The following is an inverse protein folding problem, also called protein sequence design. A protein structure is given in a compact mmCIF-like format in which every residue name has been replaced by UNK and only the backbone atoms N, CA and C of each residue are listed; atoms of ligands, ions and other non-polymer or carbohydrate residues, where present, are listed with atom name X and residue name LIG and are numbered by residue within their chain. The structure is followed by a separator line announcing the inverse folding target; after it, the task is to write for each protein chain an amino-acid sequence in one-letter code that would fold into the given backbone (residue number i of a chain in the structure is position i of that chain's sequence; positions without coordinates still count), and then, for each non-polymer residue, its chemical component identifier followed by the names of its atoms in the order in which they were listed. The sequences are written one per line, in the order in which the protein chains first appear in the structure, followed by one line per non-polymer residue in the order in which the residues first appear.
data_IF_426999576403
#
_entry.id   IF_426999576403
#
_cell.length_a   1.000
_cell.length_b   1.000
_cell.length_c   1.000
_cell.angle_alpha   90.00
_cell.angle_beta   90.00
_cell.angle_gamma   90.00
#
_symmetry.space_group_name_H-M   'P 1'
#
loop_
_entity.id
_entity.type
_entity.pdbx_description
1 polymer ?
#
# COMPACT_ATOMS: atom_id res chain seq x y z
N UNK A 1 -3.45 57.95 -14.35
CA UNK A 1 -3.39 57.09 -15.59
C UNK A 1 -3.52 55.63 -15.30
N UNK A 2 -5.40 55.51 -15.09
CA UNK A 2 -5.49 54.14 -15.41
C UNK A 2 -5.58 53.83 -17.06
N UNK A 3 -5.52 52.52 -17.11
CA UNK A 3 -6.48 51.34 -16.74
C UNK A 3 -5.76 49.74 -16.14
N UNK A 4 -6.59 49.23 -15.70
CA UNK A 4 -7.32 48.01 -15.54
C UNK A 4 -6.43 47.24 -16.61
N UNK A 5 -6.25 45.85 -16.56
CA UNK A 5 -6.82 44.32 -17.38
C UNK A 5 -7.16 43.16 -16.44
N UNK A 6 -8.63 43.26 -15.76
CA UNK A 6 -8.87 42.07 -15.83
C UNK A 6 -8.60 41.23 -16.84
N UNK A 7 -8.47 39.86 -15.81
CA UNK A 7 -8.92 38.48 -16.85
C UNK A 7 -9.89 37.25 -16.14
N UNK A 8 -11.12 36.92 -16.84
CA UNK A 8 -12.33 36.27 -15.81
C UNK A 8 -11.82 34.90 -16.18
N UNK A 9 -12.54 34.06 -15.40
CA UNK A 9 -13.43 32.62 -15.47
C UNK A 9 -13.41 31.99 -16.17
N UNK A 10 -13.36 30.12 -16.32
CA UNK A 10 -14.02 29.30 -16.61
C UNK A 10 -14.29 28.90 -18.07
N UNK A 11 -14.05 27.77 -17.99
CA UNK A 11 -14.27 27.05 -19.05
C UNK A 11 -14.76 25.95 -18.69
N UNK A 12 -15.35 25.12 -17.89
CA UNK A 12 -15.86 23.73 -17.79
C UNK A 12 -15.94 22.92 -19.39
N UNK A 13 -15.24 21.83 -19.40
CA UNK A 13 -16.15 21.30 -20.74
C UNK A 13 -16.40 19.93 -20.02
N UNK A 14 -17.67 19.57 -19.58
CA UNK A 14 -17.90 18.15 -19.48
C UNK A 14 -17.88 17.43 -20.77
N UNK A 15 -18.01 16.58 -20.86
CA UNK A 15 -17.92 15.23 -22.13
C UNK A 15 -18.76 14.19 -21.37
N UNK A 16 -19.91 13.81 -21.13
CA UNK A 16 -20.70 12.72 -21.01
C UNK A 16 -20.43 11.69 -22.35
N UNK A 17 -20.64 10.61 -22.29
CA UNK A 17 -21.00 9.73 -23.71
C UNK A 17 -21.32 8.53 -22.28
N UNK A 18 -22.87 8.82 -22.18
CA UNK A 18 -23.34 7.17 -22.03
C UNK A 18 -23.48 6.44 -23.49
N UNK A 19 -23.59 5.04 -23.39
CA UNK A 19 -24.66 3.95 -23.68
C UNK A 19 -23.64 2.98 -23.98
N UNK A 20 -23.49 1.84 -23.26
CA UNK A 20 -25.35 1.08 -23.12
C UNK A 20 -24.93 -0.81 -23.60
N UNK A 21 -24.97 -1.42 -23.06
CA UNK A 21 -25.38 -2.90 -23.70
C UNK A 21 -26.01 -3.49 -24.23
N UNK A 22 -25.59 -4.60 -25.11
CA UNK A 22 -26.79 -5.47 -25.41
C UNK A 22 -26.02 -7.23 -25.36
N UNK A 23 -27.02 -7.87 -25.01
CA UNK A 23 -26.59 -9.48 -25.18
C UNK A 23 -26.88 -9.99 -26.35
N UNK A 24 -26.48 -11.22 -26.39
CA UNK A 24 -26.50 -12.50 -26.18
C UNK A 24 -25.63 -13.70 -26.43
N UNK A 25 -25.26 -15.16 -25.71
CA UNK A 25 -26.61 -15.86 -25.33
C UNK A 25 -27.00 -17.26 -26.35
N UNK A 26 -26.26 -17.95 -26.33
CA UNK A 26 -26.47 -19.67 -26.84
C UNK A 26 -26.07 -20.61 -25.54
N UNK A 27 -25.55 -21.66 -25.19
CA UNK A 27 -27.13 -22.14 -25.08
C UNK A 27 -26.82 -23.51 -25.71
N UNK A 28 -27.21 -24.77 -24.53
CA UNK A 28 -26.82 -26.21 -25.05
C UNK A 28 -26.68 -27.07 -23.06
N UNK A 29 -27.47 -27.72 -23.21
CA UNK A 29 -27.91 -28.93 -22.65
C UNK A 29 -26.67 -30.10 -22.42
N UNK A 30 -26.75 -30.92 -21.39
CA UNK A 30 -27.87 -31.60 -20.90
C UNK A 30 -27.80 -33.31 -20.42
N UNK A 31 -27.57 -33.65 -19.36
CA UNK A 31 -27.47 -35.03 -19.11
C UNK A 31 -27.36 -35.42 -17.79
N UNK A 32 -28.61 -36.23 -17.18
CA UNK A 32 -28.98 -36.56 -16.04
C UNK A 32 -28.63 -38.15 -16.25
N UNK A 33 -27.87 -38.81 -15.21
CA UNK A 33 -27.95 -40.15 -14.60
C UNK A 33 -27.29 -40.45 -13.54
N UNK A 34 -27.10 -41.55 -12.62
CA UNK A 34 -27.93 -41.27 -11.24
C UNK A 34 -26.75 -42.12 -10.52
N UNK A 35 -26.55 -41.49 -9.30
CA UNK A 35 -26.63 -42.53 -8.45
C UNK A 35 -24.91 -42.87 -7.43
N UNK A 36 -24.37 -42.28 -6.65
CA UNK A 36 -23.15 -42.18 -5.43
C UNK A 36 -23.27 -42.08 -4.60
N UNK A 37 -23.87 -42.29 -3.58
CA UNK A 37 -23.31 -41.71 -1.93
C UNK A 37 -22.52 -42.15 -1.48
N UNK A 38 -21.44 -40.82 -1.00
CA UNK A 38 -20.44 -41.28 -0.67
C UNK A 38 -19.53 -40.04 -0.08
N UNK A 39 -19.95 -39.41 1.51
CA UNK A 39 -19.03 -38.58 2.36
C UNK A 39 -18.93 -37.16 2.10
N UNK A 40 -19.31 -36.47 3.05
CA UNK A 40 -18.47 -34.90 2.45
C UNK A 40 -17.46 -34.80 3.26
N UNK A 41 -16.54 -34.81 1.67
CA UNK A 41 -15.31 -34.83 1.73
C UNK A 41 -15.05 -33.39 1.84
N UNK A 42 -14.15 -32.67 2.69
CA UNK A 42 -14.25 -31.09 3.24
C UNK A 42 -13.58 -30.73 1.60
N UNK A 43 -13.85 -29.96 1.32
CA UNK A 43 -13.00 -29.39 -0.16
C UNK A 43 -11.70 -28.64 0.62
N UNK A 44 -10.83 -29.79 0.45
CA UNK A 44 -9.54 -29.15 0.18
C UNK A 44 -9.49 -27.79 -0.25
N UNK A 45 -9.31 -26.39 0.27
CA UNK A 45 -9.22 -25.15 -0.26
C UNK A 45 -7.38 -25.40 -0.85
N UNK A 46 -7.49 -26.12 -1.81
CA UNK A 46 -6.36 -25.88 -2.52
C UNK A 46 -5.85 -24.66 -3.39
N UNK A 47 -5.91 -23.39 -2.92
CA UNK A 47 -5.74 -21.83 -3.35
C UNK A 47 -4.98 -21.08 -3.83
N UNK A 48 -3.68 -21.86 -3.32
CA UNK A 48 -2.22 -21.19 -3.41
C UNK A 48 -1.90 -21.35 -5.01
N UNK A 49 -2.16 -20.32 -5.53
CA UNK A 49 -1.35 -19.97 -7.02
C UNK A 49 -0.14 -20.09 -6.68
N UNK A 50 0.43 -21.50 -7.00
CA UNK A 50 1.94 -21.45 -7.15
C UNK A 50 2.58 -20.92 -8.67
N UNK A 51 2.48 -19.57 -8.76
CA UNK A 51 3.03 -19.24 -9.58
C UNK A 51 3.97 -19.36 -10.16
N UNK A 52 3.99 -20.80 -11.03
CA UNK A 52 4.47 -21.13 -11.80
C UNK A 52 5.97 -20.24 -12.37
N UNK A 53 7.29 -20.73 -12.08
CA UNK A 53 8.28 -20.04 -12.79
C UNK A 53 8.34 -20.34 -14.11
N UNK A 54 9.20 -19.15 -14.48
CA UNK A 54 8.56 -19.07 -16.35
C UNK A 54 10.03 -18.85 -16.87
N UNK A 55 10.57 -19.36 -18.09
CA UNK A 55 11.72 -19.04 -18.61
C UNK A 55 12.38 -17.71 -18.74
N UNK A 56 13.76 -16.98 -18.27
CA UNK A 56 14.31 -15.50 -18.36
C UNK A 56 14.04 -14.74 -19.43
N UNK A 57 13.48 -13.65 -19.09
CA UNK A 57 12.85 -12.88 -19.75
C UNK A 57 14.06 -12.39 -21.11
N UNK A 58 13.80 -12.77 -22.44
CA UNK A 58 14.82 -12.12 -23.63
C UNK A 58 14.12 -11.18 -24.50
N UNK A 59 13.43 -10.50 -24.17
CA UNK A 59 12.84 -9.13 -24.39
C UNK A 59 12.09 -7.92 -23.11
N UNK A 60 11.90 -6.84 -23.76
CA UNK A 60 11.21 -5.59 -22.85
C UNK A 60 10.21 -6.23 -22.83
N UNK A 61 9.31 -6.93 -23.78
CA UNK A 61 7.91 -7.09 -23.57
C UNK A 61 7.33 -8.87 -22.23
N UNK A 62 8.64 -9.19 -22.37
CA UNK A 62 8.49 -10.40 -21.54
C UNK A 62 8.83 -10.10 -20.36
N UNK A 63 9.37 -9.82 -20.24
CA UNK A 63 10.04 -9.04 -18.62
C UNK A 63 8.81 -7.64 -18.21
N UNK A 64 8.48 -6.89 -18.78
CA UNK A 64 7.31 -6.06 -18.67
C UNK A 64 6.14 -7.09 -18.23
N UNK A 65 5.85 -8.46 -18.53
CA UNK A 65 4.67 -9.06 -18.67
C UNK A 65 5.01 -10.07 -17.56
N UNK A 66 6.37 -10.37 -17.08
CA UNK A 66 6.77 -11.29 -16.11
C UNK A 66 6.86 -10.05 -15.02
N UNK A 67 7.52 -8.95 -15.19
CA UNK A 67 7.38 -7.92 -13.46
C UNK A 67 6.07 -7.72 -13.32
N UNK A 68 5.06 -7.49 -14.14
CA UNK A 68 3.52 -7.50 -13.78
C UNK A 68 2.83 -8.64 -13.20
N UNK A 69 3.04 -9.66 -13.99
CA UNK A 69 2.70 -10.90 -13.24
C UNK A 69 3.43 -11.49 -11.61
N UNK A 70 4.50 -11.26 -11.31
CA UNK A 70 4.75 -11.34 -10.38
C UNK A 70 4.69 -10.80 -9.58
N UNK A 71 4.95 -9.10 -9.32
CA UNK A 71 4.75 -8.21 -8.67
C UNK A 71 3.24 -7.43 -8.49
N UNK A 72 2.30 -7.70 -9.47
CA UNK A 72 0.94 -7.28 -9.70
C UNK A 72 1.19 -5.25 -10.74
N UNK A 73 2.25 -5.19 -10.74
CA UNK A 73 2.56 -3.73 -10.91
C UNK A 73 2.92 -3.51 -12.76
N UNK A 74 1.67 -2.92 -13.26
CA UNK A 74 2.36 -2.89 -14.68
C UNK A 74 3.48 -1.85 -14.85
N UNK A 75 4.65 -2.54 -15.93
CA UNK A 75 5.32 -1.67 -16.25
C UNK A 75 5.11 -0.89 -17.97
N UNK A 76 5.37 0.27 -17.94
CA UNK A 76 5.34 1.07 -19.01
C UNK A 76 6.73 1.18 -19.69
N UNK A 77 6.83 0.37 -20.92
CA UNK A 77 7.92 0.75 -21.51
C UNK A 77 7.97 2.38 -22.37
N UNK A 78 9.12 2.89 -22.24
CA UNK A 78 9.44 4.41 -23.06
C UNK A 78 10.21 4.35 -23.58
N UNK A 79 9.83 4.49 -25.11
CA UNK A 79 10.76 4.70 -25.89
C UNK A 79 11.67 5.82 -26.06
N UNK A 80 12.81 5.72 -26.88
CA UNK A 80 13.77 6.73 -27.15
C UNK A 80 14.34 7.33 -26.47
N UNK A 81 15.01 6.55 -25.22
CA UNK A 81 16.14 6.82 -24.08
C UNK A 81 17.38 6.46 -25.15
N UNK A 82 18.43 6.89 -24.84
CA UNK A 82 19.74 7.09 -25.13
C UNK A 82 20.39 5.49 -25.54
N UNK A 83 20.09 4.75 -24.07
CA UNK A 83 20.96 3.95 -23.77
C UNK A 83 19.59 2.51 -24.28
N UNK A 84 18.74 2.60 -24.82
CA UNK A 84 17.62 1.79 -25.14
C UNK A 84 16.51 2.13 -24.91
N UNK A 85 15.45 1.18 -24.11
CA UNK A 85 14.17 1.13 -23.85
C UNK A 85 13.74 1.69 -22.39
N UNK A 86 13.35 2.27 -21.71
CA UNK A 86 13.06 2.98 -19.94
C UNK A 86 12.17 2.19 -19.60
N UNK A 87 11.82 1.33 -18.57
CA UNK A 87 10.82 0.47 -17.90
C UNK A 87 10.17 1.45 -16.61
N UNK A 88 8.93 1.98 -16.87
CA UNK A 88 8.48 3.25 -15.47
C UNK A 88 7.15 2.22 -14.58
N UNK A 89 7.18 2.21 -13.49
CA UNK A 89 5.93 1.93 -13.16
C UNK A 89 5.07 3.38 -13.10
N UNK A 90 3.38 3.12 -13.22
CA UNK A 90 2.63 4.33 -12.84
C UNK A 90 3.65 5.05 -11.38
N UNK A 91 3.37 6.66 -11.49
CA UNK A 91 2.89 7.48 -11.23
C UNK A 91 2.46 7.35 -9.34
N UNK A 92 1.32 6.42 -9.66
CA UNK A 92 -0.08 6.20 -8.68
C UNK A 92 0.29 4.69 -8.69
N UNK A 93 0.56 4.03 -7.29
CA UNK A 93 0.90 5.11 -6.09
C UNK A 93 2.18 4.90 -6.42
N UNK A 94 2.58 6.08 -5.45
CA UNK A 94 3.92 6.91 -5.25
C UNK A 94 4.85 5.72 -5.57
N UNK A 95 5.67 6.30 -7.47
CA UNK A 95 6.77 5.14 -7.24
C UNK A 95 8.11 5.29 -6.44
N UNK A 96 7.89 6.15 -5.52
CA UNK A 96 8.95 6.31 -5.01
C UNK A 96 8.85 6.15 -3.22
N UNK A 97 7.93 6.20 -3.12
CA UNK A 97 7.74 5.44 -1.64
C UNK A 97 7.98 3.72 -2.18
N UNK A 98 6.98 3.52 -3.00
CA UNK A 98 7.37 1.80 -3.57
C UNK A 98 9.01 1.22 -3.73
N UNK A 99 9.32 2.10 -4.74
CA UNK A 99 11.57 1.89 -4.90
C UNK A 99 12.37 2.84 -4.87
N UNK A 100 11.49 4.09 -4.21
CA UNK A 100 12.68 5.19 -4.49
C UNK A 100 12.88 5.89 -5.50
N UNK A 101 13.89 6.41 -6.29
CA UNK A 101 14.08 7.15 -7.49
C UNK A 101 15.17 5.81 -7.76
N UNK A 102 14.33 5.69 -9.04
CA UNK A 102 15.00 4.93 -9.77
C UNK A 102 14.99 4.52 -11.41
N UNK A 103 16.16 3.93 -12.37
CA UNK A 103 15.75 3.95 -13.95
C UNK A 103 15.95 2.69 -14.06
N UNK A 104 15.14 2.05 -14.68
CA UNK A 104 15.47 0.52 -15.27
C UNK A 104 15.17 0.42 -16.99
N UNK A 105 16.31 -0.09 -17.07
CA UNK A 105 16.89 0.17 -18.26
C UNK A 105 17.08 -1.32 -19.16
N UNK A 106 16.05 -1.15 -20.16
CA UNK A 106 16.69 -2.56 -21.35
C UNK A 106 17.49 -1.98 -22.60
N UNK A 107 18.53 -2.62 -22.43
CA UNK A 107 19.57 -2.14 -23.38
C UNK A 107 19.82 -2.20 -24.44
N UNK A 108 19.80 -1.23 -25.34
CA UNK A 108 20.22 -1.10 -26.90
C UNK A 108 21.10 -2.50 -27.23
N UNK A 109 22.09 -2.37 -26.76
CA UNK A 109 23.36 -2.95 -27.04
C UNK A 109 24.32 -3.10 -26.02
N UNK A 110 25.74 -3.83 -25.82
CA UNK A 110 26.58 -4.40 -24.66
C UNK A 110 27.22 -2.68 -24.64
N UNK A 111 27.34 -2.12 -25.98
CA UNK A 111 27.83 -0.75 -25.36
C UNK A 111 27.46 -0.04 -24.73
N UNK A 112 25.79 0.41 -24.62
CA UNK A 112 24.78 0.83 -23.70
C UNK A 112 24.77 0.27 -22.66
N UNK A 113 25.33 -0.96 -22.32
CA UNK A 113 24.84 -1.49 -21.42
C UNK A 113 26.59 -1.23 -20.95
N UNK A 114 27.51 -1.16 -21.25
CA UNK A 114 28.71 -1.21 -20.38
C UNK A 114 29.05 0.55 -19.99
N UNK A 115 28.20 1.46 -21.14
CA UNK A 115 28.47 3.00 -20.70
C UNK A 115 27.47 3.04 -19.37
N UNK A 116 26.45 2.39 -19.17
CA UNK A 116 25.20 2.36 -18.44
C UNK A 116 26.64 2.16 -16.82
N UNK A 117 26.90 0.90 -17.08
CA UNK A 117 27.75 0.05 -15.57
C UNK A 117 28.89 0.99 -15.47
N UNK A 118 29.69 1.62 -16.37
CA UNK A 118 30.65 2.97 -15.81
C UNK A 118 31.91 2.27 -15.80
N UNK A 119 33.14 2.79 -15.18
CA UNK A 119 34.47 2.34 -15.26
C UNK A 119 34.57 2.18 -14.14
N UNK A 120 34.16 1.01 -13.63
CA UNK A 120 34.43 0.46 -12.04
C UNK A 120 34.31 -0.87 -11.93
N UNK A 121 34.63 -1.68 -10.66
CA UNK A 121 34.39 -3.16 -10.44
C UNK A 121 33.17 -2.76 -9.73
N UNK A 122 32.03 -3.76 -9.71
CA UNK A 122 31.16 -4.33 -8.76
C UNK A 122 31.42 -4.08 -7.24
N UNK A 123 30.75 -4.08 -6.16
CA UNK A 123 30.96 -4.78 -4.99
C UNK A 123 30.39 -6.03 -4.68
N UNK A 124 30.49 -6.46 -3.79
CA UNK A 124 30.36 -8.19 -3.55
C UNK A 124 28.71 -8.34 -3.73
N UNK A 125 28.18 -7.40 -4.01
CA UNK A 125 26.72 -7.51 -4.28
C UNK A 125 26.27 -7.16 -5.67
N UNK A 126 27.63 -7.21 -6.83
CA UNK A 126 27.05 -7.11 -7.87
C UNK A 126 27.12 -5.12 -8.65
N UNK A 127 26.65 -4.19 -7.34
CA UNK A 127 26.66 -3.27 -7.31
C UNK A 127 27.90 -2.43 -8.14
N UNK A 128 27.42 -1.70 -8.72
CA UNK A 128 28.27 -0.78 -9.35
C UNK A 128 28.03 0.97 -9.43
N UNK A 129 28.83 1.11 -7.27
CA UNK A 129 28.43 2.90 -7.33
C UNK A 129 29.45 3.32 -8.16
N UNK A 130 28.61 4.87 -8.51
CA UNK A 130 29.14 5.84 -9.43
C UNK A 130 28.69 7.08 -9.06
N UNK A 131 29.99 8.12 -8.43
CA UNK A 131 29.77 9.26 -8.01
C UNK A 131 29.30 10.35 -8.84
N UNK A 132 28.10 10.53 -8.15
CA UNK A 132 27.01 11.54 -8.73
C UNK A 132 27.00 13.25 -7.64
N UNK A 133 27.70 13.83 -7.97
CA UNK A 133 28.48 15.06 -6.78
C UNK A 133 28.71 14.61 -5.43
N UNK A 134 27.95 15.21 -4.51
CA UNK A 134 27.67 14.44 -2.71
C UNK A 134 27.35 13.26 -3.12
N UNK A 135 26.59 12.42 -3.81
CA UNK A 135 26.12 11.61 -3.35
C UNK A 135 26.33 9.96 -4.48
N UNK A 136 26.25 8.98 -4.68
CA UNK A 136 26.36 7.95 -5.16
C UNK A 136 25.10 7.01 -5.86
N UNK A 137 25.56 7.01 -7.05
CA UNK A 137 24.24 6.01 -7.77
C UNK A 137 24.77 4.31 -7.65
N UNK A 138 23.68 3.84 -7.61
CA UNK A 138 23.63 2.40 -7.42
C UNK A 138 23.35 1.94 -9.02
N UNK A 139 24.39 1.27 -9.66
CA UNK A 139 23.80 0.42 -10.31
C UNK A 139 24.02 -0.80 -10.48
N UNK A 140 23.49 -1.79 -11.19
CA UNK A 140 23.73 -3.03 -11.15
C UNK A 140 22.59 -4.26 -12.46
N UNK A 141 23.69 -4.55 -12.70
CA UNK A 141 23.13 -5.33 -14.55
C UNK A 141 22.68 -6.92 -13.68
N UNK A 142 21.46 -7.01 -15.10
CA UNK A 142 20.57 -8.29 -14.36
C UNK A 142 20.50 -8.67 -15.89
N UNK A 143 21.35 -10.00 -16.04
CA UNK A 143 21.87 -10.82 -17.65
C UNK A 143 22.27 -9.26 -18.50
N UNK A 144 22.05 -9.88 -19.81
CA UNK A 144 23.29 -9.12 -20.99
C UNK A 144 22.39 -7.98 -21.10
N UNK A 145 21.13 -7.78 -21.02
CA UNK A 145 20.45 -6.36 -21.50
C UNK A 145 19.00 -5.31 -20.00
N UNK A 146 19.77 -6.09 -19.08
CA UNK A 146 18.66 -5.24 -18.16
C UNK A 146 19.44 -4.74 -17.39
N UNK A 147 19.64 -3.13 -16.86
CA UNK A 147 20.70 -1.95 -15.97
C UNK A 147 19.45 -1.59 -15.17
N UNK A 148 19.56 -1.72 -13.75
CA UNK A 148 19.10 -0.65 -12.53
C UNK A 148 19.86 0.02 -11.93
N UNK A 149 19.39 1.03 -12.16
CA UNK A 149 20.00 2.49 -12.06
C UNK A 149 18.98 3.15 -10.61
N UNK A 150 20.21 3.41 -9.29
CA UNK A 150 18.94 4.12 -8.22
C UNK A 150 19.95 5.26 -8.02
N UNK A 151 19.01 6.50 -7.74
CA UNK A 151 19.80 7.50 -8.14
C UNK A 151 20.01 8.29 -6.55
N UNK A 152 21.57 8.27 -5.85
CA UNK A 152 21.91 9.08 -5.13
C UNK A 152 21.54 9.24 -3.60
N UNK A 153 22.95 8.68 -3.00
CA UNK A 153 22.77 8.66 -1.54
C UNK A 153 24.03 9.01 -0.78
N UNK A 154 23.65 10.08 -0.26
CA UNK A 154 25.46 10.21 0.65
C UNK A 154 25.91 9.00 0.71
N UNK A 155 25.91 7.82 1.02
CA UNK A 155 26.75 6.94 1.29
C UNK A 155 26.75 5.86 0.08
N UNK A 156 27.68 5.02 0.25
CA UNK A 156 27.23 3.87 -0.57
C UNK A 156 26.34 2.52 -0.15
N UNK A 157 25.60 2.78 0.12
CA UNK A 157 24.39 1.95 0.81
C UNK A 157 23.30 1.99 0.44
N UNK A 158 22.15 0.55 0.11
CA UNK A 158 21.04 0.24 -0.55
C UNK A 158 20.21 0.55 0.59
N UNK A 159 18.77 0.72 0.70
CA UNK A 159 17.25 0.70 1.38
C UNK A 159 16.87 -0.59 1.06
N UNK A 160 15.80 -0.29 1.86
CA UNK A 160 14.80 -1.64 1.71
C UNK A 160 13.81 -1.20 0.39
N UNK A 161 13.84 -0.02 -0.25
CA UNK A 161 13.39 0.36 -1.42
C UNK A 161 14.00 -0.60 -2.72
N UNK A 162 15.55 -0.09 -2.69
CA UNK A 162 16.42 -0.78 -3.16
C UNK A 162 16.01 -2.04 -2.99
N UNK A 163 16.11 -2.78 -2.03
CA UNK A 163 16.49 -4.13 -1.95
C UNK A 163 15.24 -4.82 -2.65
N UNK A 164 13.91 -4.50 -2.40
CA UNK A 164 12.69 -5.09 -2.82
C UNK A 164 12.41 -4.44 -4.32
N UNK A 165 13.44 -3.62 -5.18
CA UNK A 165 12.57 -3.44 -6.55
C UNK A 165 13.97 -4.55 -6.76
N UNK A 166 15.14 -4.45 -6.09
CA UNK A 166 16.03 -5.39 -7.17
C UNK A 166 15.17 -6.76 -7.16
N UNK A 167 14.84 -7.70 -5.73
CA UNK A 167 14.48 -8.61 -5.48
C UNK A 167 12.99 -8.84 -7.18
N UNK A 168 12.18 -7.73 -7.17
CA UNK A 168 10.85 -7.83 -8.05
C UNK A 168 12.06 -7.90 -9.38
N UNK A 169 12.70 -7.02 -10.00
CA UNK A 169 13.77 -7.31 -11.17
C UNK A 169 14.37 -8.46 -11.36
N UNK A 170 15.23 -9.14 -9.94
CA UNK A 170 15.44 -10.74 -10.28
C UNK A 170 14.53 -11.33 -10.72
N UNK A 171 13.48 -11.70 -10.02
CA UNK A 171 12.11 -12.40 -9.76
C UNK A 171 11.82 -12.30 -11.43
N UNK A 172 11.51 -11.13 -12.48
CA UNK A 172 11.11 -10.83 -13.28
C UNK A 172 11.56 -11.20 -14.44
N UNK A 173 13.24 -10.73 -14.21
CA UNK A 173 14.17 -11.25 -15.05
C UNK A 173 14.95 -12.54 -15.28
N UNK A 174 14.89 -13.47 -14.17
CA UNK A 174 14.88 -14.71 -13.72
C UNK A 174 13.75 -15.48 -14.43
N UNK A 175 12.63 -15.24 -14.30
CA UNK A 175 11.81 -16.00 -14.42
C UNK A 175 11.36 -16.63 -13.18
N UNK A 176 11.16 -16.24 -11.87
CA UNK A 176 11.44 -16.45 -10.01
C UNK A 176 10.70 -16.50 -9.21
N UNK A 177 8.97 -16.63 -9.20
CA UNK A 177 8.22 -15.89 -8.26
C UNK A 177 8.99 -16.23 -6.25
N UNK A 178 9.81 -17.24 -6.51
CA UNK A 178 10.70 -17.54 -5.13
C UNK A 178 11.21 -16.66 -4.74
N UNK A 179 11.73 -15.60 -5.88
CA UNK A 179 13.04 -15.27 -5.18
C UNK A 179 11.88 -13.68 -4.39
N UNK A 180 10.93 -13.45 -4.50
CA UNK A 180 10.14 -12.63 -3.69
C UNK A 180 9.41 -13.03 -2.57
N UNK A 181 9.43 -12.36 -1.55
CA UNK A 181 9.12 -12.71 -0.06
C UNK A 181 7.29 -12.59 -0.16
N UNK A 182 6.87 -12.87 0.75
CA UNK A 182 5.23 -13.08 0.49
C UNK A 182 4.57 -11.64 0.31
N UNK A 183 4.77 -10.96 1.33
CA UNK A 183 4.82 -9.35 1.17
C UNK A 183 5.13 -8.65 0.02
N UNK A 184 5.72 -8.88 -0.74
CA UNK A 184 5.97 -8.93 -2.28
C UNK A 184 5.00 -9.06 -3.44
N UNK A 185 4.54 -10.17 -3.24
CA UNK A 185 3.45 -10.83 -4.16
C UNK A 185 2.45 -10.57 -3.93
N UNK A 186 1.75 -10.05 -5.09
CA UNK A 186 0.32 -10.07 -5.33
C UNK A 186 -0.43 -10.85 -3.89
N UNK A 187 -1.52 -10.32 -3.58
CA UNK A 187 -2.62 -10.93 -2.42
C UNK A 187 -3.30 -12.44 -2.97
N UNK A 188 -3.79 -11.94 -4.31
CA UNK A 188 -4.19 -12.81 -4.90
C UNK A 188 -3.38 -14.03 -5.16
N UNK A 189 -2.06 -14.28 -5.31
CA UNK A 189 -0.69 -15.30 -5.64
C UNK A 189 -0.18 -15.91 -4.22
N UNK A 190 -0.92 -15.47 -2.92
CA UNK A 190 -0.61 -15.95 -1.54
C UNK A 190 -1.90 -16.31 -0.83
N UNK A 191 -3.11 -16.12 -1.52
CA UNK A 191 -4.30 -16.31 -1.35
C UNK A 191 -4.85 -15.94 0.00
N UNK A 192 -4.34 -14.79 -0.21
CA UNK A 192 -4.75 -13.65 0.66
C UNK A 192 -5.90 -12.35 0.03
N UNK A 193 -6.71 -12.57 1.23
CA UNK A 193 -7.97 -11.16 0.68
C UNK A 193 -7.91 -9.91 1.69
N UNK A 194 -7.51 -8.85 1.08
CA UNK A 194 -7.37 -7.62 1.94
C UNK A 194 -8.28 -7.33 2.96
N UNK A 195 -9.71 -7.74 2.45
CA UNK A 195 -10.94 -7.56 3.32
C UNK A 195 -11.52 -9.05 4.39
N UNK A 196 -11.51 -10.35 4.30
CA UNK A 196 -11.54 -11.35 4.59
C UNK A 196 -10.62 -12.31 4.82
N UNK A 197 -10.42 -13.28 5.27
CA UNK A 197 -9.72 -14.76 5.50
C UNK A 197 -8.73 -15.09 6.55
N UNK A 198 -7.61 -14.88 5.75
CA UNK A 198 -6.59 -15.28 6.73
C UNK A 198 -5.51 -14.19 6.89
N UNK A 199 -4.97 -14.16 8.08
CA UNK A 199 -3.97 -12.83 8.37
C UNK A 199 -3.21 -13.20 7.54
N UNK A 200 -1.68 -12.49 7.15
CA UNK A 200 -0.40 -12.44 6.55
C UNK A 200 0.01 -11.24 5.59
N UNK A 201 1.08 -11.62 5.05
CA UNK A 201 1.27 -10.00 4.45
C UNK A 201 1.31 -9.94 2.79
N UNK A 202 0.88 -9.11 2.10
CA UNK A 202 1.01 -9.57 0.48
C UNK A 202 1.18 -8.21 0.36
N UNK A 203 1.09 -8.11 -1.38
CA UNK A 203 1.34 -6.87 -1.74
C UNK A 203 0.28 -6.55 -2.72
N UNK A 204 -0.32 -4.94 -1.98
CA UNK A 204 -1.28 -4.80 -2.58
C UNK A 204 -0.87 -3.22 -3.65
N UNK A 205 -0.92 -3.39 -5.19
CA UNK A 205 -0.07 -2.51 -6.20
C UNK A 205 1.20 -2.37 -6.03
N UNK A 206 2.03 -3.14 -5.42
CA UNK A 206 3.16 -3.06 -5.07
C UNK A 206 3.71 -2.17 -3.56
N UNK A 207 2.76 -1.96 -3.21
CA UNK A 207 3.19 -1.83 -1.18
C UNK A 207 2.99 -3.08 -0.75
N UNK A 208 3.79 -3.53 0.12
CA UNK A 208 3.48 -4.32 1.15
C UNK A 208 2.40 -4.13 2.40
N UNK A 209 1.51 -4.95 2.18
CA UNK A 209 0.36 -4.65 3.62
C UNK A 209 0.74 -5.68 4.52
N UNK A 210 0.42 -5.70 5.57
CA UNK A 210 0.18 -7.08 6.63
C UNK A 210 -1.90 -6.84 6.99
N UNK A 211 -2.26 -7.64 7.09
CA UNK A 211 -3.63 -8.02 7.52
C UNK A 211 -3.54 -8.96 8.18
N UNK A 212 -4.25 -8.59 9.61
CA UNK A 212 -4.61 -9.05 10.41
C UNK A 212 -6.15 -8.80 11.09
N UNK A 213 -6.90 -9.79 11.93
CA UNK A 213 -7.62 -10.09 12.62
C UNK A 213 -7.90 -8.87 13.70
N UNK A 214 -9.54 -8.59 14.24
CA UNK A 214 -9.61 -7.64 15.13
C UNK A 214 -9.02 -7.67 16.87
N UNK A 215 -8.88 -9.55 16.74
CA UNK A 215 -8.03 -9.67 18.08
C UNK A 215 -6.50 -9.92 18.15
N UNK A 216 -5.99 -9.61 17.04
CA UNK A 216 -4.60 -9.80 16.92
C UNK A 216 -3.98 -8.47 16.85
N UNK A 217 -2.66 -8.25 17.16
CA UNK A 217 -1.75 -7.21 17.03
C UNK A 217 -1.13 -6.90 15.76
N UNK A 218 -1.60 -5.97 14.98
CA UNK A 218 -0.52 -5.39 13.84
C UNK A 218 0.59 -4.98 14.27
N UNK A 219 1.44 -5.91 13.97
CA UNK A 219 3.30 -5.26 13.53
C UNK A 219 3.72 -4.85 12.51
N UNK A 220 4.33 -4.06 12.17
CA UNK A 220 4.67 -3.55 11.39
C UNK A 220 6.65 -2.76 11.78
N UNK A 221 6.98 -2.48 10.46
CA UNK A 221 8.33 -1.55 10.40
C UNK A 221 8.19 -0.24 11.46
N UNK A 222 7.28 0.55 11.59
CA UNK A 222 6.90 1.69 11.95
C UNK A 222 6.10 2.06 13.52
N UNK A 223 4.91 0.86 12.84
CA UNK A 223 4.46 0.45 14.32
C UNK A 223 3.65 -0.70 14.97
N UNK A 224 3.11 -0.82 16.14
CA UNK A 224 2.07 -2.02 16.26
C UNK A 224 0.86 -1.18 16.80
N UNK A 225 -0.02 -2.13 16.50
CA UNK A 225 -1.34 -1.29 16.88
C UNK A 225 -2.93 -2.60 16.80
N UNK A 226 -3.49 -2.30 17.44
CA UNK A 226 -4.57 -2.91 18.18
C UNK A 226 -5.87 -2.68 18.11
N UNK A 227 -6.99 -3.04 17.44
CA UNK A 227 -8.73 -2.31 17.61
C UNK A 227 -8.71 -2.47 19.00
N UNK A 228 -9.48 -1.56 20.15
CA UNK A 228 -9.64 -2.06 21.34
C UNK A 228 -11.12 -1.77 21.39
N UNK A 229 -12.01 -2.00 20.60
CA UNK A 229 -13.45 -1.69 20.17
C UNK A 229 -13.91 -1.05 19.25
N UNK A 230 -15.02 -1.15 18.45
CA UNK A 230 -15.70 -0.70 17.71
C UNK A 230 -17.40 -0.13 18.42
N UNK A 231 -17.56 0.63 17.72
CA UNK A 231 -19.09 0.80 18.23
C UNK A 231 -19.97 2.05 17.32
N UNK A 232 -20.77 1.58 16.43
CA UNK A 232 -21.98 2.38 15.54
C UNK A 232 -23.12 3.24 16.21
N UNK A 233 -22.72 4.93 15.98
CA UNK A 233 -23.78 5.41 16.38
C UNK A 233 -24.64 6.50 15.22
N UNK A 234 -25.57 6.76 15.53
CA UNK A 234 -26.47 7.60 14.64
C UNK A 234 -25.84 9.18 14.98
N UNK A 235 -25.30 10.07 15.55
CA UNK A 235 -24.71 11.12 15.65
C UNK A 235 -23.81 11.40 17.04
N UNK A 236 -22.57 12.03 16.89
CA UNK A 236 -21.53 12.17 17.93
C UNK A 236 -22.00 13.54 19.24
N UNK A 237 -22.14 13.39 20.39
CA UNK A 237 -22.80 14.33 21.27
C UNK A 237 -21.43 14.70 22.09
N UNK A 238 -21.16 16.15 22.14
CA UNK A 238 -20.61 16.72 23.28
C UNK A 238 -20.86 17.89 23.85
N UNK A 239 -21.23 17.84 24.96
CA UNK A 239 -21.70 18.90 25.94
C UNK A 239 -21.46 20.29 25.34
N UNK A 240 -22.46 21.20 25.54
CA UNK A 240 -22.18 22.84 25.05
C UNK A 240 -21.80 22.65 23.31
N UNK A 241 -21.81 21.54 22.67
CA UNK A 241 -21.74 21.99 21.10
C UNK A 241 -22.99 20.88 20.32
N UNK A 242 -23.35 21.36 19.66
CA UNK A 242 -23.94 20.60 18.79
C UNK A 242 -23.66 19.04 17.86
N UNK A 243 -24.68 18.82 17.92
CA UNK A 243 -24.42 17.15 17.61
C UNK A 243 -24.02 17.10 16.00
N UNK A 244 -22.69 16.41 15.77
CA UNK A 244 -22.66 16.01 14.46
C UNK A 244 -23.81 15.16 14.08
N UNK A 245 -23.92 14.98 12.98
CA UNK A 245 -24.74 13.87 12.11
C UNK A 245 -24.23 13.65 10.84
N UNK A 246 -23.54 12.14 11.11
CA UNK A 246 -23.32 11.63 9.85
C UNK A 246 -24.24 11.68 8.16
N UNK A 247 -23.96 11.77 7.63
CA UNK A 247 -24.74 10.96 6.14
C UNK A 247 -25.28 9.71 6.29
N UNK A 248 -24.68 8.89 6.51
CA UNK A 248 -25.21 7.60 7.23
C UNK A 248 -25.23 7.36 8.87
N UNK A 249 -24.31 6.74 9.06
CA UNK A 249 -24.09 6.14 10.41
C UNK A 249 -22.45 6.73 10.65
N UNK A 250 -22.15 6.88 12.00
CA UNK A 250 -20.67 7.00 12.05
C UNK A 250 -20.46 5.27 12.80
N UNK A 251 -18.73 4.85 12.37
CA UNK A 251 -18.33 3.88 13.04
C UNK A 251 -17.49 4.43 13.39
N UNK A 252 -17.33 4.21 14.87
CA UNK A 252 -16.06 4.53 15.93
C UNK A 252 -15.17 4.06 16.32
N UNK A 253 -14.15 3.90 15.88
CA UNK A 253 -12.94 2.80 16.59
C UNK A 253 -12.27 3.36 17.24
N UNK A 254 -12.23 2.51 18.35
CA UNK A 254 -11.20 2.64 19.29
C UNK A 254 -10.13 2.08 19.27
N UNK A 255 -8.83 2.44 19.39
CA UNK A 255 -7.44 2.14 18.76
C UNK A 255 -6.37 2.16 19.68
N UNK A 256 -5.41 1.17 19.48
CA UNK A 256 -3.92 1.59 20.57
C UNK A 256 -3.01 1.39 19.52
N UNK A 257 -1.51 2.21 19.26
CA UNK A 257 -0.77 2.45 18.46
C UNK A 257 0.34 2.82 19.69
N UNK A 258 1.71 1.51 18.87
CA UNK A 258 2.57 1.80 19.66
C UNK A 258 3.83 2.53 18.56
N UNK A 259 5.03 3.47 19.07
CA UNK A 259 5.43 3.59 17.94
C UNK A 259 6.89 2.79 18.05
N UNK A 260 7.14 1.75 17.02
CA UNK A 260 8.06 0.79 17.08
C UNK A 260 9.52 1.63 16.45
N UNK A 261 9.33 2.54 16.00
CA UNK A 261 10.47 3.25 14.97
C UNK A 261 11.70 4.09 15.69
N UNK A 262 12.64 4.34 15.00
CA UNK A 262 13.60 5.15 15.81
C UNK A 262 13.26 6.76 15.52
N UNK A 263 11.93 7.02 14.49
CA UNK A 263 11.42 8.22 14.62
C UNK A 263 10.29 8.76 15.22
N UNK A 264 10.00 9.65 15.43
CA UNK A 264 8.84 10.48 16.11
C UNK A 264 7.67 10.30 14.70
N UNK A 265 6.75 9.73 15.03
CA UNK A 265 5.22 9.76 14.12
C UNK A 265 4.11 11.16 14.37
N UNK A 266 4.55 11.89 13.32
CA UNK A 266 4.07 13.08 13.29
C UNK A 266 2.52 13.28 12.51
N UNK A 267 2.33 12.10 12.50
CA UNK A 267 0.71 12.20 12.07
C UNK A 267 0.22 10.53 11.97
N UNK A 268 -0.82 10.61 12.16
CA UNK A 268 -1.73 9.51 12.12
C UNK A 268 -2.89 10.09 10.85
N UNK A 269 -3.12 9.34 9.85
CA UNK A 269 -4.40 9.35 9.14
C UNK A 269 -5.15 8.44 9.17
N UNK A 270 -6.20 8.00 10.47
CA UNK A 270 -6.46 6.72 10.07
C UNK A 270 -7.37 6.54 9.07
N UNK A 271 -7.88 5.48 8.58
CA UNK A 271 -8.61 5.42 7.23
C UNK A 271 -9.51 3.75 7.61
N UNK A 272 -10.61 3.84 6.88
CA UNK A 272 -11.45 2.76 6.92
C UNK A 272 -11.68 2.06 5.40
N UNK A 273 -11.15 0.75 5.31
CA UNK A 273 -11.52 0.45 3.97
C UNK A 273 -12.93 -0.51 4.04
N UNK A 274 -14.04 -0.11 3.23
CA UNK A 274 -14.81 -0.71 3.53
C UNK A 274 -15.60 -0.85 1.77
N UNK A 275 -16.20 -2.28 1.25
CA UNK A 275 -16.62 -2.06 0.18
C UNK A 275 -16.13 -1.68 -1.01
N UNK A 276 -14.25 -1.97 -1.15
CA UNK A 276 -14.06 -1.26 -2.05
C UNK A 276 -13.46 -0.06 -2.17
N UNK A 277 -13.72 0.95 -0.77
CA UNK A 277 -13.76 2.46 -0.64
C UNK A 277 -12.55 3.03 0.24
N UNK A 278 -12.05 3.75 0.52
CA UNK A 278 -11.28 4.28 1.53
C UNK A 278 -12.44 5.57 1.60
N UNK A 279 -12.54 5.40 3.32
CA UNK A 279 -13.64 6.34 4.13
C UNK A 279 -12.25 6.86 5.07
N UNK A 280 -12.06 8.68 4.66
CA UNK A 280 -11.16 9.11 6.22
C UNK A 280 -11.88 9.37 7.21
N UNK A 281 -11.11 9.21 8.47
CA UNK A 281 -11.53 9.95 9.43
C UNK A 281 -12.42 11.40 9.13
N UNK A 282 -13.35 11.43 9.74
CA UNK A 282 -14.35 12.63 9.75
C UNK A 282 -13.73 13.51 10.26
N UNK A 283 -13.16 14.93 9.69
CA UNK A 283 -12.28 16.02 10.44
C UNK A 283 -13.31 16.11 11.56
N UNK A 284 -14.04 16.47 11.70
CA UNK A 284 -14.98 17.47 12.79
C UNK A 284 -15.23 16.76 14.34
N UNK A 285 -14.74 15.32 13.75
CA UNK A 285 -15.00 13.95 14.90
C UNK A 285 -13.49 13.98 15.69
N UNK A 286 -12.78 14.55 14.92
CA UNK A 286 -11.49 14.40 15.92
C UNK A 286 -11.10 15.11 17.18
N UNK A 287 -11.58 16.14 17.18
CA UNK A 287 -11.42 17.02 18.06
C UNK A 287 -12.66 16.96 19.40
N UNK A 288 -13.70 16.11 19.45
CA UNK A 288 -14.76 15.91 20.05
C UNK A 288 -14.42 14.09 20.56
N UNK A 289 -13.96 13.09 20.21
CA UNK A 289 -13.42 12.04 20.24
C UNK A 289 -11.86 12.12 21.23
N UNK A 290 -11.68 10.93 22.46
CA UNK A 290 -10.93 11.15 23.54
C UNK A 290 -9.85 10.36 22.82
N UNK A 291 -8.52 10.94 23.02
CA UNK A 291 -7.13 10.51 22.63
C UNK A 291 -5.90 10.83 23.99
N UNK A 292 -5.14 9.49 24.37
CA UNK A 292 -4.34 9.82 25.53
C UNK A 292 -3.55 10.52 25.76
N UNK A 293 -2.97 10.81 24.25
CA UNK A 293 -1.83 12.27 24.34
C UNK A 293 -2.24 12.65 23.06
N UNK A 294 -1.26 13.66 22.44
CA UNK A 294 -1.05 14.51 21.14
C UNK A 294 0.28 13.98 20.32
N UNK A 295 0.06 13.88 19.51
CA UNK A 295 0.81 14.06 18.18
C UNK A 295 2.21 15.05 18.03
N UNK A 296 3.09 14.66 17.99
CA UNK A 296 4.27 13.35 17.55
C UNK A 296 4.05 12.79 18.69
N UNK A 297 4.19 11.45 18.39
CA UNK A 297 4.21 9.82 19.11
C UNK A 297 5.71 9.87 19.10
N UNK A 298 6.35 9.86 20.07
CA UNK A 298 8.11 9.35 20.04
C UNK A 298 8.23 7.89 19.97
N UNK A 299 9.83 7.81 19.47
CA UNK A 299 9.87 5.94 19.40
C UNK A 299 9.56 5.58 20.93
N UNK A 300 8.82 4.12 21.09
CA UNK A 300 8.29 3.99 22.26
C UNK A 300 6.82 4.45 22.79
N UNK A 301 6.60 5.37 22.33
CA UNK A 301 5.04 6.09 22.94
C UNK A 301 4.18 5.25 22.36
N UNK A 302 3.09 5.33 23.13
CA UNK A 302 1.90 5.05 23.28
C UNK A 302 0.65 5.77 22.79
N UNK A 303 -0.17 5.80 21.95
CA UNK A 303 -1.04 6.62 21.56
C UNK A 303 -2.44 5.90 21.84
N UNK A 304 -3.90 5.89 23.03
CA UNK A 304 -4.97 5.41 22.33
C UNK A 304 -5.67 6.50 21.93
N UNK A 305 -6.39 5.93 21.31
CA UNK A 305 -7.58 7.41 20.31
C UNK A 305 -8.55 6.52 19.84
N UNK A 306 -9.63 7.56 19.69
CA UNK A 306 -11.35 6.89 19.58
C UNK A 306 -10.98 7.90 18.17
N UNK A 307 -10.91 7.05 16.92
CA UNK A 307 -11.76 8.00 15.52
C UNK A 307 -12.83 7.52 14.75
N UNK A 308 -13.80 8.35 14.30
CA UNK A 308 -15.28 8.22 13.75
C UNK A 308 -15.27 8.47 12.17
N UNK A 309 -15.76 7.22 11.58
CA UNK A 309 -15.77 7.67 10.09
C UNK A 309 -17.09 7.62 9.50
N UNK A 310 -17.47 8.52 8.83
CA UNK A 310 -19.12 8.44 8.05
C UNK A 310 -19.47 7.36 7.09
N UNK A 311 -19.97 6.28 7.45
CA UNK A 311 -20.06 5.43 6.73
C UNK A 311 -22.27 5.48 6.21
N UNK A 312 -21.71 5.21 4.57
CA UNK A 312 -23.40 5.03 3.98
C UNK A 312 -23.74 3.86 4.74
N UNK A 313 -25.30 3.96 5.04
CA UNK A 313 -26.70 3.46 4.85
C UNK A 313 -26.34 1.97 4.00
N UNK A 314 -25.85 2.35 2.95
CA UNK A 314 -25.75 1.02 2.46
C UNK A 314 -24.61 -0.08 2.83
N UNK A 315 -24.06 0.63 3.60
CA UNK A 315 -22.41 -0.23 3.58
C UNK A 315 -22.67 -0.91 5.06
N UNK A 316 -22.43 -2.22 5.13
CA UNK A 316 -22.10 -2.75 6.41
C UNK A 316 -20.67 -2.10 7.37
N UNK A 317 -20.63 -1.66 7.94
CA UNK A 317 -19.19 -1.37 8.87
C UNK A 317 -18.13 -2.33 9.15
N UNK A 318 -19.35 -3.62 9.93
CA UNK A 318 -18.64 -4.63 10.04
C UNK A 318 -17.56 -5.63 9.29
N UNK A 319 -17.96 -5.39 7.93
CA UNK A 319 -17.26 -5.43 6.70
C UNK A 319 -16.31 -5.11 6.35
N UNK A 320 -15.68 -4.22 7.48
CA UNK A 320 -14.65 -2.81 7.01
C UNK A 320 -12.74 -3.38 7.49
N UNK A 321 -12.76 -2.47 6.81
CA UNK A 321 -10.95 -3.17 7.58
C UNK A 321 -10.02 -1.31 7.58
N UNK A 322 -9.51 -1.45 9.19
CA UNK A 322 -9.19 0.06 10.06
C UNK A 322 -7.54 -0.32 9.47
N UNK A 323 -7.53 0.82 8.82
CA UNK A 323 -6.35 1.39 7.94
C UNK A 323 -5.30 2.31 8.35
N UNK A 324 -3.90 2.50 9.07
CA UNK A 324 -3.37 2.75 9.94
C UNK A 324 -2.37 3.36 9.35
N UNK A 325 -2.43 4.51 8.10
CA UNK A 325 -1.09 5.05 7.23
C UNK A 325 -0.53 5.73 8.09
N UNK A 326 0.92 5.66 8.39
CA UNK A 326 2.25 6.63 9.19
C UNK A 326 2.59 7.25 8.23
N UNK A 327 2.35 8.86 8.33
CA UNK A 327 3.10 9.64 7.04
C UNK A 327 4.30 10.32 7.91
N UNK A 328 5.49 10.00 7.72
CA UNK A 328 6.38 10.69 7.79
C UNK A 328 6.71 11.93 8.08
N UNK A 329 5.88 12.57 6.55
CA UNK A 329 6.46 13.81 6.45
C UNK A 329 5.36 14.50 6.07
N UNK A 330 3.64 14.32 6.17
CA UNK A 330 2.78 15.07 6.04
C UNK A 330 2.41 14.95 4.38
N UNK A 331 2.72 13.95 3.48
CA UNK A 331 2.33 13.78 2.43
C UNK A 331 1.07 13.91 2.10
N UNK A 332 0.32 14.81 0.98
CA UNK A 332 -1.25 14.41 0.68
C UNK A 332 -1.67 13.44 0.37
N UNK A 333 -0.45 12.27 0.45
CA UNK A 333 -1.60 10.89 0.25
C UNK A 333 -0.69 9.98 1.23
N UNK A 334 -1.28 9.89 2.39
CA UNK A 334 -0.39 8.79 3.04
C UNK A 334 -0.55 7.62 2.95
N UNK A 335 -1.41 7.11 2.53
CA UNK A 335 -1.88 5.76 1.69
C UNK A 335 -0.85 5.31 0.91
N UNK A 336 0.29 5.63 0.77
CA UNK A 336 1.19 5.33 0.11
C UNK A 336 2.66 5.55 0.62
N UNK A 337 2.56 5.94 2.04
CA UNK A 337 3.54 5.28 2.92
C UNK A 337 4.16 3.81 3.23
N UNK A 338 5.14 3.54 3.11
CA UNK A 338 5.74 2.27 2.85
C UNK A 338 5.42 1.92 4.38
N UNK A 339 4.78 0.50 3.87
CA UNK A 339 4.43 -0.19 5.36
C UNK A 339 3.25 -0.51 6.10
N UNK A 340 2.03 -0.61 5.32
CA UNK A 340 0.32 -0.19 5.57
C UNK A 340 -0.08 -1.68 6.53
N UNK A 341 -0.49 -1.23 7.41
CA UNK A 341 -1.26 -2.30 8.57
C UNK A 341 -2.45 -2.18 7.84
N UNK A 342 -3.43 -2.94 8.38
CA UNK A 342 -4.84 -3.14 8.19
C UNK A 342 -5.56 -4.21 8.52
N UNK A 343 -6.33 -3.92 9.53
CA UNK A 343 -6.82 -4.70 10.74
C UNK A 343 -8.64 -4.81 10.66
N UNK A 344 -8.69 -5.76 10.11
CA UNK A 344 -10.26 -6.01 9.74
C UNK A 344 -11.05 -5.65 11.28
N UNK A 345 -11.83 -5.20 11.05
CA UNK A 345 -12.81 -4.90 12.48
C UNK A 345 -13.75 -5.53 12.47
N UNK A 346 -14.14 -6.78 11.80
CA UNK A 346 -15.02 -7.92 11.87
C UNK A 346 -14.49 -8.69 13.22
N UNK A 347 -15.35 -9.04 13.68
CA UNK A 347 -15.01 -9.36 15.52
C UNK A 347 -14.50 -8.59 16.57
N UNK A 348 -14.53 -7.26 16.39
CA UNK A 348 -13.74 -6.55 17.29
C UNK A 348 -15.32 -6.30 18.25
N UNK A 349 -14.39 -6.13 19.80
CA UNK A 349 -15.64 -6.04 20.84
C UNK A 349 -16.67 -4.34 20.42
N UNK A 350 -18.01 -4.48 20.09
CA UNK A 350 -19.13 -4.00 20.22
C UNK A 350 -19.37 -2.54 21.14
N UNK A 351 -17.85 -2.91 21.94
CA UNK A 351 -18.36 -1.90 23.00
C UNK A 351 -17.24 -0.87 23.05
N UNK A 352 -17.05 0.48 23.01
CA UNK A 352 -15.45 1.47 23.19
C UNK A 352 -15.21 1.13 24.70
N UNK A 353 -13.48 1.10 25.12
CA UNK A 353 -13.15 1.07 26.20
C UNK A 353 -13.81 2.53 26.90
N UNK A 354 -13.46 2.30 28.13
CA UNK A 354 -13.12 3.74 28.95
C UNK A 354 -12.16 4.69 28.74
N UNK A 355 -12.77 5.63 28.66
CA UNK A 355 -11.40 6.90 28.34
C UNK A 355 -10.20 6.37 29.20
N UNK A 356 -9.10 5.96 28.93
CA UNK A 356 -8.25 5.88 30.42
C UNK A 356 -7.50 7.54 30.63
N UNK A 357 -8.32 8.12 32.41
CA UNK A 357 -7.69 9.25 32.31
C UNK A 357 -6.71 10.03 31.79
N UNK A 358 -6.26 10.99 31.14
CA UNK A 358 -4.83 11.07 30.84
C UNK A 358 -4.24 11.73 32.00
N UNK A 359 -2.96 10.63 32.12
CA UNK A 359 -2.51 10.51 33.48
C UNK A 359 -1.56 12.27 33.03
N UNK A 360 -2.36 13.29 33.40
CA UNK A 360 -1.69 14.74 33.70
C UNK A 360 -0.03 13.90 34.28
N UNK A 361 0.43 14.90 33.41
CA UNK A 361 1.48 15.42 33.67
C UNK A 361 2.12 15.74 35.05
N UNK A 362 2.47 14.56 35.74
CA UNK A 362 2.98 15.59 37.25
C UNK A 362 3.81 16.46 36.73
N UNK A 363 3.34 17.78 37.20
CA UNK A 363 4.56 18.86 37.48
C UNK A 363 5.84 18.49 38.06
N UNK A 364 6.78 18.62 37.29
CA UNK A 364 8.04 18.23 37.74
C UNK A 364 8.41 19.02 38.93
N UNK A 365 8.30 18.55 40.33
CA UNK A 365 7.81 19.53 41.63
C UNK A 365 9.36 20.33 41.74
N UNK A 366 9.57 21.20 42.24
CA UNK A 366 10.74 22.32 42.35
C UNK A 366 11.79 21.60 43.20
#
# INVERSE_FOLDING_TARGET
MSPRRSSPRHAVRLVTMLAALAFAGCGGDGNEGPGGSGGPGSPERSGGSDLADAAPAESPAEFVKQFERFTGIPLKPVEGDISGIRLEVPLKPSRFARFGAYALLWTRDEDSRKRLLGRGRPDGDGIYWQPAGNSFTAVKPFGPKLVLRWIGRPAKRTTVQWDRLERAVEAASGGKASVLESAERPCSDVGLDPEEGDTGECSVRGIPRTFVDADDELSTPALEARVLGVESAAKLTSPGLAPLVPDGRFLIVAYRVVNTSSHPIRFLQPQLSVAGRTVPEYPEAAFLLPRSRELPLPPGGILEAHTAFDIPSSVSPEDGAFVLPVARNGSDDPSLELHQGLIRVSGAPTRLPKPRASSGARPAGD
#
